data_IF_424003820659
#
_entry.id   IF_424003820659
#
_cell.length_a   1.000
_cell.length_b   1.000
_cell.length_c   1.000
_cell.angle_alpha   90.00
_cell.angle_beta   90.00
_cell.angle_gamma   90.00
#
_symmetry.space_group_name_H-M   'P 1'
#
loop_
_entity.id
_entity.type
_entity.pdbx_description
1 polymer ?
#
# COMPACT_ATOMS: atom_id res chain seq x y z
N UNK A 1 -2.36 -2.26 -19.08
CA UNK A 1 -1.09 -1.65 -17.98
C UNK A 1 -1.17 -1.28 -17.38
N UNK A 2 -1.83 -1.31 -15.65
CA UNK A 2 -1.73 -0.03 -14.92
C UNK A 2 -0.47 0.51 -14.42
N UNK A 3 -0.63 1.67 -14.90
CA UNK A 3 1.10 2.41 -14.57
C UNK A 3 0.64 3.67 -13.54
N UNK A 4 1.35 3.37 -12.34
CA UNK A 4 1.67 3.83 -11.02
C UNK A 4 2.32 4.76 -11.58
N UNK A 5 2.07 6.56 -11.21
CA UNK A 5 2.88 7.37 -11.63
C UNK A 5 2.92 8.59 -10.55
N UNK A 6 4.07 9.11 -10.32
CA UNK A 6 4.24 9.61 -8.94
C UNK A 6 4.62 8.81 -7.44
N UNK A 7 4.34 7.52 -7.45
CA UNK A 7 5.01 6.78 -6.49
C UNK A 7 6.20 7.06 -6.55
N UNK A 8 7.37 7.68 -5.41
CA UNK A 8 8.33 8.02 -5.04
C UNK A 8 8.63 6.30 -4.22
N UNK A 9 10.37 5.87 -3.71
CA UNK A 9 10.79 5.04 -3.30
C UNK A 9 10.10 5.35 -1.97
N UNK A 10 10.09 6.29 -1.18
CA UNK A 10 9.92 6.67 0.06
C UNK A 10 8.67 6.78 0.69
N UNK A 11 7.07 7.27 -0.75
CA UNK A 11 6.07 7.15 0.11
C UNK A 11 5.86 5.50 -0.33
N UNK A 12 6.33 4.71 -0.94
CA UNK A 12 5.77 3.02 -1.62
C UNK A 12 6.46 2.37 -0.09
N UNK A 13 7.37 2.87 0.56
CA UNK A 13 8.03 2.57 1.69
C UNK A 13 7.17 2.53 2.79
N UNK A 14 6.59 3.88 3.14
CA UNK A 14 5.88 4.01 3.95
C UNK A 14 4.50 3.33 4.30
N UNK A 15 3.50 3.34 3.12
CA UNK A 15 3.05 2.95 2.68
C UNK A 15 2.76 1.09 2.69
N UNK A 16 4.11 0.39 2.59
CA UNK A 16 3.97 -0.97 3.01
C UNK A 16 4.45 -1.48 4.61
N UNK A 17 4.57 -0.33 5.29
CA UNK A 17 4.61 -0.38 6.22
C UNK A 17 3.13 -0.51 7.08
N UNK A 18 2.44 0.71 6.84
CA UNK A 18 1.09 0.91 6.71
C UNK A 18 -0.01 -0.42 6.52
N UNK A 19 0.32 -1.27 4.84
CA UNK A 19 -0.03 -2.63 4.97
C UNK A 19 0.52 -3.84 5.91
N UNK A 20 1.17 -3.53 5.90
CA UNK A 20 1.90 -4.77 6.93
C UNK A 20 1.00 -4.62 8.48
N UNK A 21 1.03 -3.00 8.53
CA UNK A 21 -0.12 -2.95 10.04
C UNK A 21 -1.29 -3.21 10.28
N UNK A 22 -1.73 -3.20 9.19
CA UNK A 22 -3.47 -3.21 8.71
C UNK A 22 -3.83 -4.88 8.25
N UNK A 23 -4.74 -5.49 9.19
CA UNK A 23 -5.07 -6.72 8.75
C UNK A 23 -5.43 -7.29 7.54
N UNK A 24 -6.16 -6.05 7.25
CA UNK A 24 -7.01 -6.64 5.49
C UNK A 24 -6.33 -6.57 4.40
N UNK A 25 -4.60 -5.93 4.59
CA UNK A 25 -3.59 -5.85 3.71
C UNK A 25 -2.27 -6.38 4.02
N UNK A 26 -2.06 -6.81 5.44
CA UNK A 26 -0.70 -7.32 5.74
C UNK A 26 -0.17 -8.24 4.38
N UNK A 27 -1.03 -9.44 4.35
CA UNK A 27 -0.95 -10.50 3.00
C UNK A 27 -0.28 -10.18 1.96
N UNK A 28 -0.40 -8.95 1.76
CA UNK A 28 -0.35 -8.26 0.43
C UNK A 28 1.26 -7.63 0.21
N UNK A 29 2.04 -7.89 1.40
CA UNK A 29 3.26 -7.87 1.38
C UNK A 29 4.16 -8.90 1.91
N UNK A 30 5.35 -9.26 1.22
CA UNK A 30 5.67 -10.72 1.17
C UNK A 30 7.05 -10.13 1.50
N UNK A 31 7.87 -10.66 2.69
CA UNK A 31 9.31 -9.92 3.19
C UNK A 31 10.30 -11.64 3.11
N UNK A 32 10.20 -12.48 2.42
CA UNK A 32 11.18 -13.30 1.92
C UNK A 32 12.39 -12.93 2.62
N UNK A 33 12.95 -11.85 2.97
CA UNK A 33 14.39 -11.39 3.41
C UNK A 33 14.38 -9.83 3.82
N UNK A 34 15.49 -9.64 4.37
CA UNK A 34 15.46 -8.31 4.78
C UNK A 34 15.61 -7.14 3.60
N UNK A 35 16.18 -7.42 2.52
CA UNK A 35 16.33 -7.16 1.68
C UNK A 35 15.68 -6.57 0.55
N UNK A 36 14.27 -7.65 0.17
CA UNK A 36 13.67 -8.33 -0.97
C UNK A 36 12.30 -8.06 -0.65
N UNK A 37 11.19 -7.02 -1.05
CA UNK A 37 10.34 -7.17 -0.72
C UNK A 37 9.39 -7.48 -1.88
N UNK A 38 7.98 -8.09 -1.83
CA UNK A 38 7.21 -8.97 -2.69
C UNK A 38 5.81 -8.25 -2.57
N UNK A 39 5.48 -8.20 -3.50
CA UNK A 39 4.37 -7.03 -3.39
C UNK A 39 3.26 -7.56 -4.43
N UNK A 40 2.03 -7.87 -3.78
CA UNK A 40 0.81 -8.49 -4.84
C UNK A 40 0.12 -7.54 -5.33
N UNK A 41 0.46 -7.21 -6.61
CA UNK A 41 -0.49 -5.91 -7.12
C UNK A 41 -1.83 -5.84 -6.79
N UNK A 42 -3.08 -7.00 -6.60
CA UNK A 42 -4.12 -6.84 -6.56
C UNK A 42 -4.75 -6.11 -5.30
N UNK A 43 -3.62 -6.67 -3.65
CA UNK A 43 -4.11 -6.26 -2.88
C UNK A 43 -3.18 -4.62 -2.47
N UNK A 44 -2.48 -4.77 -3.28
CA UNK A 44 -1.63 -3.04 -3.17
C UNK A 44 -2.68 -1.92 -4.06
N UNK A 45 -3.25 -2.54 -5.19
CA UNK A 45 -4.28 -1.85 -5.67
C UNK A 45 -5.38 -1.45 -4.69
N UNK A 46 -6.10 -2.75 -3.88
CA UNK A 46 -7.26 -2.23 -2.96
C UNK A 46 -6.39 -1.46 -1.89
N UNK A 47 -5.48 -1.75 -1.31
CA UNK A 47 -4.96 -0.67 -0.22
C UNK A 47 -5.06 0.72 -0.50
N UNK A 48 -4.68 0.99 -1.94
CA UNK A 48 -4.78 2.60 -2.81
C UNK A 48 -5.99 2.99 -2.55
N UNK A 49 -7.22 2.23 -3.16
CA UNK A 49 -8.52 2.37 -2.81
C UNK A 49 -8.97 3.14 -1.82
N UNK A 50 -8.49 2.23 -0.66
CA UNK A 50 -8.85 2.24 0.36
C UNK A 50 -8.18 3.58 1.06
N UNK A 51 -7.11 4.10 1.05
CA UNK A 51 -6.50 5.17 1.03
C UNK A 51 -7.16 6.41 0.53
N UNK A 52 -7.92 6.26 -0.78
CA UNK A 52 -8.58 7.53 -1.59
C UNK A 52 -9.90 7.50 -0.77
N UNK A 53 -10.79 6.38 -0.48
CA UNK A 53 -11.39 6.57 0.34
C UNK A 53 -11.32 7.21 1.77
N UNK A 54 -10.34 6.85 2.27
CA UNK A 54 -10.41 7.42 4.18
C UNK A 54 -10.20 8.43 4.05
N UNK A 55 -9.26 9.11 2.68
CA UNK A 55 -8.89 10.67 2.83
C UNK A 55 -9.62 11.50 2.65
N UNK A 56 -10.92 10.96 1.68
CA UNK A 56 -12.15 11.66 1.75
C UNK A 56 -13.06 11.72 3.35
N UNK A 57 -12.77 10.62 3.78
CA UNK A 57 -13.44 10.68 4.70
C UNK A 57 -12.69 11.51 6.32
N UNK A 58 -11.57 11.45 6.37
CA UNK A 58 -11.14 12.21 7.69
C UNK A 58 -11.10 13.89 6.94
N UNK A 59 -11.25 14.42 5.32
CA UNK A 59 -11.64 15.62 5.28
C UNK A 59 -13.22 16.31 5.54
N UNK A 60 -13.86 15.43 5.95
CA UNK A 60 -15.46 15.93 6.18
C UNK A 60 -15.38 16.02 7.85
N UNK A 61 -14.58 15.73 8.72
CA UNK A 61 -14.51 16.21 10.13
C UNK A 61 -14.36 17.80 10.43
#
# INVERSE_FOLDING_TARGET
MQKWEGLTKGTLTAWLIEMRDHPEFKNGVLNPTHRIVFINKEVFKKFVEWKEATRYKSYKK
#
